data_IF_280112093079
#
_entry.id   IF_280112093079
#
_cell.length_a   1.000
_cell.length_b   1.000
_cell.length_c   1.000
_cell.angle_alpha   90.00
_cell.angle_beta   90.00
_cell.angle_gamma   90.00
#
_symmetry.space_group_name_H-M   'P 1'
#
loop_
_entity.id
_entity.type
_entity.pdbx_description
1 polymer ?
#
# COMPACT_ATOMS: atom_id res chain seq x y z
N UNK A 1 -13.85 -20.58 -8.01
CA UNK A 1 -13.35 -19.32 -7.08
C UNK A 1 -14.30 -19.16 -6.31
N UNK A 2 -14.38 -19.72 -4.55
CA UNK A 2 -15.27 -19.14 -3.83
C UNK A 2 -15.78 -17.87 -3.37
N UNK A 3 -16.74 -17.89 -3.14
CA UNK A 3 -17.35 -16.29 -2.50
C UNK A 3 -16.81 -15.86 -1.60
N UNK A 4 -16.04 -16.00 -0.76
CA UNK A 4 -14.99 -15.51 0.16
C UNK A 4 -13.86 -14.84 -0.96
N UNK A 5 -13.38 -15.35 -1.62
CA UNK A 5 -12.17 -14.93 -2.54
C UNK A 5 -12.48 -14.33 -3.29
N UNK A 6 -13.71 -14.09 -4.20
CA UNK A 6 -14.27 -12.96 -4.91
C UNK A 6 -14.02 -12.04 -3.76
N UNK A 7 -14.87 -11.55 -2.61
CA UNK A 7 -14.69 -10.60 -1.73
C UNK A 7 -13.62 -10.04 -1.57
N UNK A 8 -11.92 -10.65 -1.34
CA UNK A 8 -11.10 -10.48 -0.99
C UNK A 8 -10.52 -9.43 -1.77
N UNK A 9 -10.80 -9.83 -3.15
CA UNK A 9 -10.10 -8.99 -4.21
C UNK A 9 -10.71 -7.45 -4.18
N UNK A 10 -12.02 -7.29 -4.17
CA UNK A 10 -12.57 -6.07 -3.73
C UNK A 10 -12.62 -5.41 -2.38
N UNK A 11 -12.14 -6.27 -1.53
CA UNK A 11 -11.43 -5.56 -0.02
C UNK A 11 -10.66 -5.19 -0.16
N UNK A 12 -9.43 -5.78 -1.05
CA UNK A 12 -7.91 -5.19 -0.92
C UNK A 12 -8.39 -4.64 -1.99
N UNK A 13 -8.94 -3.99 -2.93
CA UNK A 13 -8.84 -3.07 -3.68
C UNK A 13 -9.42 -1.91 -3.58
N UNK A 14 -10.46 -1.99 -2.44
CA UNK A 14 -11.18 -0.77 -1.52
C UNK A 14 -10.41 -0.48 -0.75
N UNK A 15 -9.85 -0.89 -0.12
CA UNK A 15 -8.46 -0.67 0.74
C UNK A 15 -7.32 0.32 -0.25
N UNK A 16 -6.91 -0.07 -0.94
CA UNK A 16 -5.99 0.70 -1.36
C UNK A 16 -6.37 1.32 -1.78
N UNK A 17 -7.40 1.74 -2.69
CA UNK A 17 -8.24 2.92 -3.04
C UNK A 17 -8.34 3.97 -2.28
N UNK A 18 -8.89 3.55 -1.10
CA UNK A 18 -8.65 4.37 0.33
C UNK A 18 -7.61 4.82 0.42
N UNK A 19 -6.22 4.07 0.36
CA UNK A 19 -4.88 4.20 0.36
C UNK A 19 -4.55 5.59 -0.52
N UNK A 20 -4.87 5.55 -1.70
CA UNK A 20 -4.79 6.31 -2.70
C UNK A 20 -5.20 7.64 -2.06
N UNK A 21 -6.40 7.57 -2.01
CA UNK A 21 -7.04 8.87 -1.41
C UNK A 21 -6.37 9.58 -0.30
N UNK A 22 -5.79 8.87 0.82
CA UNK A 22 -5.11 9.72 1.88
C UNK A 22 -3.99 10.02 1.62
N UNK A 23 -3.14 9.57 0.48
CA UNK A 23 -2.04 10.00 0.02
C UNK A 23 -2.39 11.36 -0.84
N UNK A 24 -3.15 11.46 -1.47
CA UNK A 24 -3.80 13.12 -2.51
C UNK A 24 -4.18 14.02 -0.86
N UNK A 25 -5.21 13.59 -0.31
CA UNK A 25 -5.78 14.30 0.79
C UNK A 25 -5.13 14.84 1.70
N UNK A 26 -4.27 13.74 2.28
CA UNK A 26 -3.16 13.87 3.47
C UNK A 26 -1.91 13.25 3.60
N UNK A 27 -1.09 14.28 2.78
CA UNK A 27 0.01 13.58 2.53
C UNK A 27 1.31 13.48 3.57
N UNK A 28 1.01 14.42 4.25
CA UNK A 28 1.29 14.43 5.65
C UNK A 28 1.73 13.29 6.82
N UNK A 29 0.30 13.22 6.84
CA UNK A 29 -0.02 11.82 7.54
C UNK A 29 -0.34 10.98 7.12
N UNK A 30 0.01 10.51 6.15
CA UNK A 30 0.37 9.36 5.23
C UNK A 30 1.95 8.98 5.87
N UNK A 31 2.70 9.59 6.11
CA UNK A 31 3.86 9.33 6.31
C UNK A 31 3.89 8.67 7.84
N UNK A 32 3.15 8.88 8.27
CA UNK A 32 2.81 8.42 9.96
C UNK A 32 1.92 7.10 10.00
N UNK A 33 1.06 7.15 9.05
CA UNK A 33 0.44 6.27 8.73
C UNK A 33 1.35 4.88 8.16
N UNK A 34 1.95 5.02 7.31
CA UNK A 34 3.27 4.11 6.65
C UNK A 34 4.12 3.66 7.70
N UNK A 35 4.86 5.10 7.86
CA UNK A 35 5.59 4.49 9.22
C UNK A 35 7.00 5.07 8.81
N UNK A 36 6.96 6.46 8.01
CA UNK A 36 8.00 7.25 7.65
C UNK A 36 7.69 8.16 8.44
N UNK A 37 9.34 9.03 9.05
CA UNK A 37 9.28 10.38 9.43
C UNK A 37 8.88 11.16 8.63
N UNK A 38 8.40 12.20 8.76
CA UNK A 38 8.63 13.54 7.43
C UNK A 38 10.05 13.99 7.13
N UNK A 39 10.18 14.19 5.95
CA UNK A 39 11.35 14.98 5.74
C UNK A 39 11.77 16.51 6.22
N UNK A 40 12.66 17.08 6.39
CA UNK A 40 12.61 18.26 6.70
C UNK A 40 12.27 19.71 6.01
N UNK A 41 11.10 19.66 6.99
CA UNK A 41 9.81 21.23 6.39
C UNK A 41 10.95 22.51 6.61
N UNK A 42 12.02 22.86 7.15
CA UNK A 42 12.95 23.51 6.57
C UNK A 42 13.08 24.14 5.55
N UNK A 43 13.52 23.10 4.85
CA UNK A 43 13.71 22.95 3.21
C UNK A 43 12.84 23.22 2.19
N UNK A 44 11.78 22.75 2.46
CA UNK A 44 10.26 23.16 1.47
C UNK A 44 9.47 23.53 2.21
N UNK A 45 9.04 24.87 2.47
CA UNK A 45 8.10 25.41 3.11
C UNK A 45 6.57 24.38 2.07
N UNK A 46 6.67 24.61 0.91
CA UNK A 46 5.60 24.44 0.00
C UNK A 46 5.39 23.10 0.31
N UNK A 47 6.00 21.88 0.54
CA UNK A 47 5.42 20.47 0.87
C UNK A 47 5.17 19.95 2.35
N UNK A 48 5.59 21.19 3.24
CA UNK A 48 5.26 21.27 5.02
C UNK A 48 5.88 19.61 5.24
N UNK A 49 6.91 19.26 4.71
CA UNK A 49 8.10 18.43 5.19
C UNK A 49 7.69 16.70 4.56
N UNK A 50 6.59 16.56 3.43
CA UNK A 50 6.76 15.32 2.49
C UNK A 50 6.95 16.00 1.24
N UNK A 51 7.28 14.95 1.04
CA UNK A 51 7.85 14.44 -0.78
C UNK A 51 7.25 14.54 -1.14
N UNK A 52 7.29 15.13 -2.65
CA UNK A 52 6.03 14.40 -4.19
C UNK A 52 6.33 13.16 -3.97
N UNK A 53 6.89 12.39 -3.89
CA UNK A 53 7.13 10.72 -3.59
C UNK A 53 5.80 10.43 -3.14
N UNK A 54 5.39 11.36 -2.19
CA UNK A 54 3.73 10.96 -1.26
C UNK A 54 2.84 10.28 -2.54
N UNK A 55 2.84 11.24 -3.42
CA UNK A 55 1.92 11.34 -4.55
C UNK A 55 2.28 10.30 -5.66
N UNK A 56 3.19 9.88 -5.84
CA UNK A 56 4.10 8.93 -6.56
C UNK A 56 3.20 7.54 -6.28
N UNK A 57 3.40 7.26 -4.82
CA UNK A 57 3.05 6.24 -3.59
C UNK A 57 1.49 6.25 -4.02
N UNK A 58 0.71 7.23 -4.53
CA UNK A 58 -0.44 7.30 -4.21
C UNK A 58 -1.16 6.52 -5.58
N UNK A 59 -0.37 6.84 -6.63
CA UNK A 59 -0.87 6.73 -7.91
C UNK A 59 -0.45 5.41 -7.85
N UNK A 60 0.24 4.58 -7.49
CA UNK A 60 0.68 3.25 -7.10
C UNK A 60 -0.46 2.26 -6.63
N UNK A 61 -0.97 2.89 -5.28
CA UNK A 61 -2.04 2.25 -4.58
C UNK A 61 -2.95 2.26 -5.23
N UNK A 62 -3.12 3.59 -6.57
CA UNK A 62 -4.47 3.48 -7.35
C UNK A 62 -4.47 2.48 -8.00
N UNK A 63 -3.41 2.37 -8.76
CA UNK A 63 -2.97 1.43 -9.66
C UNK A 63 -3.31 -0.10 -9.24
N UNK A 64 -2.81 -0.60 -8.11
CA UNK A 64 -3.09 -1.91 -7.50
C UNK A 64 -4.70 -1.72 -7.63
N UNK A 65 -5.26 -0.92 -6.27
CA UNK A 65 -6.83 -1.30 -6.19
C UNK A 65 -7.70 -1.01 -7.26
N UNK A 66 -7.24 -0.28 -8.74
CA UNK A 66 -7.98 -0.73 -9.68
C UNK A 66 -7.86 -1.81 -10.44
N UNK A 67 -6.52 -2.19 -10.71
CA UNK A 67 -6.44 -3.66 -11.21
C UNK A 67 -6.73 -4.59 -10.64
N UNK A 68 -7.11 -4.73 -8.87
CA UNK A 68 -7.77 -6.16 -8.53
C UNK A 68 -9.24 -5.81 -8.88
N UNK A 69 -9.95 -5.12 -8.67
CA UNK A 69 -11.52 -4.79 -8.99
C UNK A 69 -11.50 -5.07 -10.22
N UNK A 70 -10.77 -4.31 -11.01
CA UNK A 70 -11.31 -4.50 -13.06
C UNK A 70 -11.12 -5.82 -12.77
N UNK A 71 -9.78 -6.71 -12.72
CA UNK A 71 -9.65 -8.40 -13.00
C UNK A 71 -10.74 -9.02 -12.52
N UNK A 72 -11.34 -8.64 -11.01
CA UNK A 72 -12.50 -9.37 -10.15
C UNK A 72 -13.52 -9.54 -11.02
N UNK A 73 -13.70 -8.11 -11.35
CA UNK A 73 -15.49 -7.71 -12.33
C UNK A 73 -14.95 -8.53 -13.65
N UNK A 74 -14.12 -8.56 -14.22
CA UNK A 74 -14.10 -9.75 -15.16
C UNK A 74 -14.20 -11.08 -15.07
N UNK A 75 -13.58 -11.45 -13.91
CA UNK A 75 -13.47 -12.94 -13.47
C UNK A 75 -12.40 -13.32 -13.95
N UNK A 76 -11.72 -12.84 -13.89
CA UNK A 76 -10.02 -13.36 -14.18
C UNK A 76 -9.26 -13.48 -12.70
N UNK A 77 -9.50 -15.01 -12.68
CA UNK A 77 -8.62 -15.54 -11.25
C UNK A 77 -7.26 -15.47 -11.12
N UNK A 78 -6.79 -16.19 -12.37
CA UNK A 78 -5.51 -16.33 -12.89
C UNK A 78 -4.81 -14.57 -13.14
N UNK A 79 -5.30 -14.19 -13.40
CA UNK A 79 -4.81 -12.60 -13.41
C UNK A 79 -4.89 -11.91 -12.09
N UNK A 80 -5.75 -12.63 -10.97
CA UNK A 80 -5.73 -11.56 -9.29
C UNK A 80 -4.63 -12.98 -9.20
N UNK A 81 -5.23 -13.90 -9.08
CA UNK A 81 -3.76 -14.65 -8.42
C UNK A 81 -2.42 -13.93 -8.52
N UNK A 82 -1.95 -13.68 -9.71
CA UNK A 82 -0.42 -13.38 -10.13
C UNK A 82 -0.40 -12.18 -9.99
N UNK A 83 -0.80 -11.59 -9.74
CA UNK A 83 -0.84 -10.32 -9.29
C UNK A 83 -1.02 -9.54 -7.69
N UNK A 84 -1.44 -9.98 -7.18
CA UNK A 84 -1.44 -10.14 -6.04
C UNK A 84 -0.07 -10.63 -5.22
N UNK A 85 -0.03 -11.94 -5.65
CA UNK A 85 1.71 -12.50 -5.54
C UNK A 85 2.67 -11.20 -5.93
N UNK A 86 2.47 -10.68 -7.12
CA UNK A 86 4.03 -9.88 -7.68
C UNK A 86 3.67 -8.59 -6.53
N UNK A 87 2.12 -8.24 -6.21
CA UNK A 87 2.04 -6.70 -5.44
C UNK A 87 2.35 -6.94 -3.83
N UNK A 88 2.52 -8.31 -3.55
CA UNK A 88 2.75 -8.89 -1.96
C UNK A 88 4.26 -8.32 -1.88
N UNK A 89 4.82 -8.13 -2.86
CA UNK A 89 6.45 -7.93 -3.09
C UNK A 89 6.78 -6.58 -1.78
N UNK A 90 5.27 -5.73 -2.99
CA UNK A 90 5.36 -4.44 -2.21
C UNK A 90 5.09 -4.15 -0.39
N UNK A 91 4.34 -4.96 -0.26
CA UNK A 91 4.07 -5.21 1.11
C UNK A 91 5.45 -5.40 1.91
N UNK A 92 6.42 -6.68 1.61
CA UNK A 92 7.68 -7.01 1.75
C UNK A 92 8.30 -6.04 2.14
N UNK A 93 8.83 -5.36 0.87
CA UNK A 93 9.71 -4.22 0.92
C UNK A 93 9.56 -2.94 1.14
N UNK A 94 8.27 -2.49 1.43
CA UNK A 94 7.70 -1.06 2.21
C UNK A 94 8.17 -1.47 4.02
N UNK A 95 8.12 -2.69 4.30
CA UNK A 95 8.46 -3.20 5.80
C UNK A 95 9.61 -2.98 5.99
N UNK A 96 10.71 -3.37 4.80
CA UNK A 96 12.01 -3.05 4.67
C UNK A 96 12.65 -1.93 5.14
N UNK A 97 11.53 -0.85 3.95
CA UNK A 97 11.80 0.53 3.98
C UNK A 97 11.64 0.93 5.77
N UNK A 98 10.62 0.96 6.31
CA UNK A 98 9.79 1.18 7.25
C UNK A 98 11.26 0.91 8.27
N UNK A 99 11.25 -0.36 8.36
CA UNK A 99 12.50 -1.04 9.44
C UNK A 99 13.71 -0.32 9.37
N UNK A 100 14.12 -0.13 8.46
CA UNK A 100 15.16 1.23 8.39
C UNK A 100 15.51 2.53 8.15
N UNK A 101 14.15 3.22 7.85
CA UNK A 101 14.46 4.24 8.08
C UNK A 101 13.25 5.12 9.44
N UNK A 102 12.15 4.45 9.52
CA UNK A 102 11.27 4.81 10.09
C UNK A 102 11.53 5.25 11.72
N UNK A 103 13.44 5.11 12.47
CA UNK A 103 13.58 4.87 13.54
C UNK A 103 12.95 4.02 14.82
N UNK A 104 12.94 4.00 15.52
CA UNK A 104 12.52 3.22 16.75
C UNK A 104 11.15 3.49 16.94
N UNK A 105 10.80 4.95 16.91
CA UNK A 105 8.66 5.51 16.99
C UNK A 105 7.74 4.89 15.76
N UNK A 106 8.91 4.61 14.95
CA UNK A 106 7.77 3.74 13.62
C UNK A 106 8.13 2.61 12.93
N UNK A 107 9.23 2.05 14.19
CA UNK A 107 9.30 1.01 13.49
C UNK A 107 8.32 -0.49 13.91
N UNK A 108 7.50 -0.35 14.75
CA UNK A 108 7.08 -1.13 14.51
C UNK A 108 5.51 -1.37 13.25
N UNK A 109 5.43 -0.54 12.08
CA UNK A 109 4.64 -0.23 11.54
C UNK A 109 5.30 -1.32 10.13
N UNK A 110 6.29 -1.63 10.00
CA UNK A 110 6.66 -2.45 9.40
C UNK A 110 6.32 -3.69 9.18
N UNK A 111 5.65 -4.03 10.95
CA UNK A 111 4.49 -5.39 10.93
C UNK A 111 3.67 -5.42 10.10
N UNK A 112 2.74 -4.00 9.81
CA UNK A 112 1.66 -4.33 9.27
C UNK A 112 1.92 -4.32 7.82
N UNK A 113 3.08 -3.90 7.27
CA UNK A 113 3.19 -4.36 5.93
C UNK A 113 3.87 -5.46 5.57
N UNK A 114 4.42 -6.15 6.56
CA UNK A 114 5.03 -7.82 6.34
C UNK A 114 3.69 -8.36 6.74
N UNK A 115 2.37 -8.06 7.68
CA UNK A 115 1.45 -8.94 7.35
C UNK A 115 0.60 -8.42 6.22
N UNK A 116 0.38 -7.59 5.49
CA UNK A 116 -0.08 -7.39 3.99
C UNK A 116 0.95 -8.33 3.10
N UNK A 117 2.30 -8.79 3.34
CA UNK A 117 3.21 -9.45 2.44
C UNK A 117 2.06 -10.40 2.84
N UNK A 118 2.24 -11.44 4.20
CA UNK A 118 1.82 -12.70 4.23
C UNK A 118 0.34 -12.89 3.59
N UNK A 119 -0.51 -12.00 4.08
CA UNK A 119 -1.87 -12.10 3.75
C UNK A 119 -2.03 -12.28 2.00
N UNK A 120 -1.81 -11.34 1.55
CA UNK A 120 -1.74 -11.31 0.34
C UNK A 120 -0.94 -12.62 -0.88
N UNK A 121 0.35 -13.10 -0.04
CA UNK A 121 0.76 -13.59 -0.95
C UNK A 121 0.43 -15.21 -0.23
N UNK A 122 -0.13 -15.58 0.77
CA UNK A 122 -0.60 -16.66 1.22
C UNK A 122 -2.27 -16.71 0.85
N UNK A 123 -2.54 -15.98 -0.01
CA UNK A 123 -4.22 -15.90 -0.79
C UNK A 123 -3.87 -16.00 -2.02
N UNK A 124 -2.72 -15.72 -2.86
CA UNK A 124 -2.22 -16.17 -4.11
C UNK A 124 -1.57 -17.18 -4.12
N UNK A 125 -1.51 -17.85 -3.22
CA UNK A 125 -0.92 -19.30 -3.16
C UNK A 125 -1.77 -20.39 -3.33
#
# INVERSE_FOLDING_TARGET
>A
MSTSNQLIAYVFGAATLLLALHCFLRPRQEYGRFGLPLENAQTNAKTQGHSPFVFVKGVRELTYGLTLIVLQYQGNVNAITTFAAIISLAGLVDGLVVWFNGGQEFRRKAYGHWFAFVVLGSWAA
#
